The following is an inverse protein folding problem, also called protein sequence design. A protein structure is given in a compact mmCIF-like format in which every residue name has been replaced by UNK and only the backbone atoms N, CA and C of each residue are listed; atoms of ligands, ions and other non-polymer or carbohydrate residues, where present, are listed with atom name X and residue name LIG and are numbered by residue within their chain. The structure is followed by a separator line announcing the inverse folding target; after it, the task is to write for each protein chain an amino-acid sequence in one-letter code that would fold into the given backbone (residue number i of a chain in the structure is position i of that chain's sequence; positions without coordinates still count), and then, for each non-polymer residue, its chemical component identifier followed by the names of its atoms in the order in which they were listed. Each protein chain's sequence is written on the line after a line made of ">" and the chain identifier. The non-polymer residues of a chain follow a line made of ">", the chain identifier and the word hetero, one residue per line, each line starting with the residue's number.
data_IF_404522125064
#
_entry.id   IF_404522125064
#
_cell.length_a   1.000
_cell.length_b   1.000
_cell.length_c   1.000
_cell.angle_alpha   90.00
_cell.angle_beta   90.00
_cell.angle_gamma   90.00
#
_symmetry.space_group_name_H-M   'P 1'
#
loop_
_entity.id
_entity.type
_entity.pdbx_description
1 polymer ?
#
# COMPACT_ATOMS: atom_id res chain seq x y z
N UNK A 1 -14.34 -12.48 -12.81
CA UNK A 1 -14.25 -11.00 -11.92
C UNK A 1 -12.66 -11.20 -11.02
N UNK A 2 -12.22 -10.39 -11.50
CA UNK A 2 -10.59 -10.37 -10.33
C UNK A 2 -10.80 -9.56 -9.40
N UNK A 3 -10.45 -10.82 -8.56
CA UNK A 3 -10.56 -10.20 -6.76
C UNK A 3 -9.40 -9.28 -6.86
N UNK A 4 -9.73 -8.32 -5.78
CA UNK A 4 -8.84 -7.09 -5.98
C UNK A 4 -8.04 -7.28 -4.69
N UNK A 5 -7.11 -7.04 -4.49
CA UNK A 5 -6.03 -7.62 -3.17
C UNK A 5 -6.15 -9.04 -2.65
N UNK A 6 -6.52 -9.72 -3.91
CA UNK A 6 -6.31 -11.72 -3.43
C UNK A 6 -4.80 -11.14 -4.26
N UNK A 7 -3.58 -11.10 -3.50
CA UNK A 7 -2.16 -11.09 -3.60
C UNK A 7 -1.54 -12.22 -3.83
N UNK A 8 -0.56 -12.31 -4.71
CA UNK A 8 0.01 -13.27 -5.29
C UNK A 8 0.69 -13.77 -4.06
N UNK A 9 1.02 -15.52 -4.20
CA UNK A 9 1.61 -16.45 -3.02
C UNK A 9 3.56 -15.84 -2.95
N UNK A 10 3.79 -15.66 -4.13
CA UNK A 10 5.09 -14.70 -3.97
C UNK A 10 5.38 -13.40 -3.20
N UNK A 11 4.60 -12.67 -3.01
CA UNK A 11 4.58 -11.62 -2.71
C UNK A 11 4.70 -12.22 -0.98
N UNK A 12 3.87 -13.28 -0.60
CA UNK A 12 4.21 -13.71 0.72
C UNK A 12 5.93 -14.39 1.32
N UNK A 13 6.23 -14.79 -0.27
CA UNK A 13 7.44 -15.42 -0.18
C UNK A 13 8.46 -13.97 0.22
N UNK A 14 7.91 -13.24 -0.13
CA UNK A 14 9.23 -11.60 -0.43
C UNK A 14 9.25 -11.31 1.45
N UNK A 15 7.91 -11.36 1.40
CA UNK A 15 7.33 -10.55 2.88
C UNK A 15 8.12 -11.78 4.30
N UNK A 16 7.78 -12.83 4.08
CA UNK A 16 8.48 -13.76 4.89
C UNK A 16 10.14 -14.30 4.49
N UNK A 17 10.99 -13.69 3.18
CA UNK A 17 12.13 -13.28 3.30
C UNK A 17 12.89 -12.22 4.02
N UNK A 18 12.17 -11.38 3.61
CA UNK A 18 12.45 -9.83 4.28
C UNK A 18 12.22 -10.63 5.81
N UNK A 19 11.39 -10.76 6.37
CA UNK A 19 10.97 -10.97 8.49
C UNK A 19 12.06 -12.09 8.49
N UNK A 20 12.68 -13.02 8.20
CA UNK A 20 13.99 -13.70 8.16
C UNK A 20 14.93 -12.76 8.35
N UNK A 21 15.34 -12.17 7.22
CA UNK A 21 16.86 -11.63 7.68
C UNK A 21 16.42 -10.47 8.17
N UNK A 22 15.73 -9.48 8.47
CA UNK A 22 15.73 -8.90 10.33
C UNK A 22 15.74 -8.90 10.76
N UNK A 23 15.06 -10.55 11.05
CA UNK A 23 14.61 -11.24 12.53
C UNK A 23 16.51 -11.31 12.68
N UNK A 24 17.15 -12.21 11.75
CA UNK A 24 18.92 -12.25 11.66
C UNK A 24 19.30 -10.94 12.06
N UNK A 25 19.18 -9.86 11.27
CA UNK A 25 19.77 -8.99 11.76
C UNK A 25 19.45 -8.55 13.10
N UNK A 26 18.48 -8.28 13.67
CA UNK A 26 18.04 -8.14 15.03
C UNK A 26 18.07 -9.03 16.00
N UNK A 27 18.21 -10.01 15.63
CA UNK A 27 18.64 -11.38 16.68
C UNK A 27 17.61 -11.46 17.82
N UNK A 28 16.24 -11.37 16.93
CA UNK A 28 15.09 -11.67 17.51
C UNK A 28 14.28 -12.98 17.07
N UNK A 29 13.49 -13.21 17.54
CA UNK A 29 12.48 -14.46 16.87
C UNK A 29 11.71 -14.24 15.57
N UNK A 30 11.86 -15.22 15.49
CA UNK A 30 11.22 -15.16 13.91
C UNK A 30 9.66 -14.94 13.91
N UNK A 31 9.27 -15.41 14.45
CA UNK A 31 7.80 -15.42 14.52
C UNK A 31 7.34 -13.74 14.79
N UNK A 32 8.48 -13.15 15.76
CA UNK A 32 7.99 -12.27 16.37
C UNK A 32 8.25 -10.89 15.58
N UNK A 33 9.35 -11.11 14.62
CA UNK A 33 9.60 -10.33 13.56
C UNK A 33 8.43 -10.39 12.34
N UNK A 34 7.87 -11.50 11.90
CA UNK A 34 6.65 -11.94 11.35
C UNK A 34 5.69 -10.24 12.17
N UNK A 35 5.55 -10.60 12.95
CA UNK A 35 4.48 -9.98 13.92
C UNK A 35 4.71 -8.45 13.92
N UNK A 36 5.66 -7.88 13.85
CA UNK A 36 6.52 -6.89 14.05
C UNK A 36 6.68 -5.80 13.20
N UNK A 37 7.21 -6.46 11.99
CA UNK A 37 7.88 -5.87 10.60
C UNK A 37 7.23 -6.28 9.55
N UNK A 38 5.93 -7.11 9.34
CA UNK A 38 5.26 -7.03 8.04
C UNK A 38 3.81 -6.93 8.13
N UNK A 39 3.21 -7.31 7.01
CA UNK A 39 1.58 -6.56 6.63
C UNK A 39 0.93 -8.15 6.96
N UNK A 40 1.64 -9.65 8.06
CA UNK A 40 0.72 -10.63 7.61
C UNK A 40 0.01 -11.25 8.70
N UNK A 41 -0.60 -10.38 9.37
CA UNK A 41 -1.76 -10.49 10.66
C UNK A 41 -3.05 -9.68 9.51
N UNK A 42 -2.24 -8.32 9.11
CA UNK A 42 -3.41 -8.05 8.45
C UNK A 42 -3.93 -8.98 7.01
N UNK A 43 -2.72 -9.35 6.09
CA UNK A 43 -2.95 -10.33 5.14
C UNK A 43 -3.89 -11.78 5.28
N UNK A 44 -3.63 -12.27 6.35
CA UNK A 44 -4.18 -13.67 7.04
C UNK A 44 -5.70 -13.40 7.16
N UNK A 45 -6.19 -12.26 7.00
CA UNK A 45 -7.92 -11.84 7.24
C UNK A 45 -8.44 -11.02 8.33
N UNK A 46 -7.22 -10.45 9.46
CA UNK A 46 -7.62 -9.56 10.23
C UNK A 46 -8.49 -8.30 9.77
N UNK A 47 -7.43 -8.09 9.18
CA UNK A 47 -8.07 -6.54 8.11
C UNK A 47 -8.14 -5.51 9.20
N UNK A 48 -7.18 -5.56 10.16
CA UNK A 48 -6.89 -4.03 11.24
C UNK A 48 -4.98 -4.55 11.34
N UNK A 49 -4.49 -3.34 11.33
CA UNK A 49 -3.32 -2.66 12.02
C UNK A 49 -2.53 -3.15 13.18
N UNK A 50 -3.91 -2.98 13.81
CA UNK A 50 -4.12 -3.05 15.37
C UNK A 50 -3.65 -4.51 15.99
N UNK A 51 -3.00 -4.89 16.03
CA UNK A 51 -2.43 -6.20 16.73
C UNK A 51 -3.07 -6.89 18.19
N UNK A 52 -3.90 -7.69 17.66
CA UNK A 52 -4.80 -8.29 18.81
C UNK A 52 -4.06 -9.90 19.29
N UNK A 53 -3.38 -9.85 20.05
CA UNK A 53 -2.92 -11.52 20.29
C UNK A 53 -4.02 -12.41 20.85
N UNK A 54 -5.25 -11.92 20.88
CA UNK A 54 -6.13 -12.74 20.98
C UNK A 54 -7.28 -13.09 19.76
N UNK A 55 -6.93 -13.18 18.65
CA UNK A 55 -7.30 -12.93 16.87
C UNK A 55 -7.30 -14.56 17.26
N UNK A 56 -8.57 -14.90 16.23
CA UNK A 56 -8.33 -16.06 16.23
C UNK A 56 -7.42 -16.79 14.94
N UNK A 57 -7.86 -16.32 13.72
CA UNK A 57 -6.57 -16.31 12.89
C UNK A 57 -5.33 -16.13 13.28
N UNK A 58 -5.03 -15.24 13.81
CA UNK A 58 -3.08 -15.23 14.52
C UNK A 58 -3.23 -16.43 15.15
N UNK A 59 -3.76 -17.03 15.98
CA UNK A 59 -3.25 -18.54 16.90
C UNK A 59 -3.80 -19.60 15.94
N UNK A 60 -4.76 -19.37 15.07
CA UNK A 60 -4.25 -20.33 14.06
C UNK A 60 -3.31 -21.07 13.17
N UNK A 61 -2.62 -19.42 13.01
CA UNK A 61 -1.33 -19.32 12.38
C UNK A 61 0.08 -20.15 13.01
N UNK A 62 -0.35 -19.64 14.58
CA UNK A 62 1.10 -19.99 15.76
C UNK A 62 0.54 -21.45 15.50
N UNK A 63 -0.32 -22.26 15.73
CA UNK A 63 -0.59 -23.42 15.96
C UNK A 63 -0.08 -24.27 14.75
N UNK A 64 -0.16 -23.71 13.87
CA UNK A 64 0.28 -24.29 12.07
C UNK A 64 1.77 -24.29 12.37
N UNK A 65 2.04 -23.15 12.86
CA UNK A 65 4.04 -23.03 13.18
C UNK A 65 4.62 -24.17 13.93
N UNK A 66 3.29 -24.32 15.06
CA UNK A 66 3.87 -25.03 16.21
C UNK A 66 4.11 -26.56 15.61
N UNK A 67 3.02 -26.86 14.03
CA UNK A 67 3.05 -28.27 14.22
C UNK A 67 4.30 -28.46 12.96
N UNK A 68 5.21 -27.10 12.60
CA UNK A 68 5.78 -27.06 11.83
C UNK A 68 5.18 -27.44 9.84
N UNK A 69 4.50 -26.82 10.00
CA UNK A 69 3.82 -26.26 8.45
C UNK A 69 4.70 -25.36 7.85
N UNK A 70 4.46 -24.97 6.30
CA UNK A 70 5.07 -24.13 5.32
C UNK A 70 4.45 -22.99 5.97
N UNK A 71 5.42 -21.64 6.67
CA UNK A 71 4.62 -20.56 6.75
C UNK A 71 4.11 -19.76 5.60
N UNK A 72 4.62 -20.15 4.47
CA UNK A 72 4.31 -19.01 3.33
C UNK A 72 2.72 -20.16 3.04
N UNK A 73 2.69 -21.52 3.00
CA UNK A 73 1.67 -21.79 2.82
C UNK A 73 0.43 -21.52 3.48
N UNK A 74 0.58 -21.66 4.76
CA UNK A 74 0.21 -21.25 5.43
C UNK A 74 -0.98 -19.84 6.21
N UNK A 75 -0.14 -18.85 6.13
CA UNK A 75 -0.45 -17.71 5.87
C UNK A 75 -1.03 -17.24 4.15
N UNK A 76 -0.51 -17.92 3.14
CA UNK A 76 -1.58 -17.49 1.73
C UNK A 76 -2.45 -18.29 1.72
N UNK A 77 -2.80 -19.83 2.50
CA UNK A 77 -4.36 -19.96 2.77
C UNK A 77 -5.22 -19.59 3.31
N UNK A 78 -4.80 -18.89 4.73
CA UNK A 78 -5.53 -18.06 5.69
C UNK A 78 -6.37 -17.19 4.84
N UNK A 79 -5.33 -16.18 3.91
CA UNK A 79 -5.29 -14.98 3.28
C UNK A 79 -6.23 -14.98 1.88
N UNK A 80 -6.46 -16.53 1.34
CA UNK A 80 -7.37 -16.77 0.47
C UNK A 80 -8.68 -17.20 0.72
N UNK A 81 -8.86 -18.16 1.97
CA UNK A 81 -10.02 -18.78 2.51
C UNK A 81 -10.51 -17.16 3.23
N UNK A 82 -10.12 -16.12 3.97
CA UNK A 82 -10.33 -14.34 4.70
C UNK A 82 -10.43 -13.88 3.90
N UNK A 83 -10.43 -13.82 2.45
CA UNK A 83 -10.39 -12.94 1.65
C UNK A 83 -11.74 -12.18 1.30
N UNK A 84 -11.79 -10.94 1.93
CA UNK A 84 -12.87 -9.51 1.72
C UNK A 84 -12.56 -8.47 0.77
N UNK A 85 -13.44 -8.50 -0.14
CA UNK A 85 -13.26 -7.15 -1.22
C UNK A 85 -13.38 -5.88 -0.59
N UNK A 86 -11.97 -4.91 -0.74
CA UNK A 86 -11.70 -3.93 -0.31
C UNK A 86 -12.91 -2.67 -0.93
N UNK A 87 -13.41 -2.67 -1.49
CA UNK A 87 -14.14 -2.02 -2.18
C UNK A 87 -15.74 -2.27 -1.70
N UNK A 88 -16.05 -3.16 -1.23
CA UNK A 88 -17.49 -3.17 -0.75
C UNK A 88 -17.94 -2.11 0.54
N UNK A 89 -17.15 -1.43 1.18
CA UNK A 89 -17.30 -0.78 2.43
C UNK A 89 -17.27 0.84 1.94
N UNK A 90 -17.03 1.20 0.80
CA UNK A 90 -16.33 2.42 0.32
C UNK A 90 -16.88 3.13 -1.23
N UNK A 91 -16.93 4.76 -0.80
CA UNK A 91 -17.30 5.41 -1.88
C UNK A 91 -15.77 5.03 -2.72
N UNK A 92 -15.72 4.63 -4.00
CA UNK A 92 -14.79 4.46 -4.76
C UNK A 92 -14.85 5.38 -6.34
N UNK A 93 -13.91 5.95 -6.87
CA UNK A 93 -14.29 6.95 -8.09
C UNK A 93 -13.31 6.01 -9.15
N UNK A 94 -13.64 5.01 -9.80
CA UNK A 94 -12.82 4.51 -10.45
C UNK A 94 -11.50 3.74 -9.33
N UNK A 95 -10.37 4.20 -9.86
CA UNK A 95 -9.32 3.46 -8.77
C UNK A 95 -8.96 4.70 -7.55
N UNK A 96 -9.28 5.86 -7.12
CA UNK A 96 -9.29 6.59 -6.52
C UNK A 96 -10.69 6.71 -5.27
N UNK A 97 -10.18 7.09 -4.33
CA UNK A 97 -11.01 7.22 -2.83
C UNK A 97 -10.17 8.19 -2.17
N UNK A 98 -10.83 8.77 -0.67
CA UNK A 98 -10.15 9.17 0.21
C UNK A 98 -10.83 9.29 1.47
N UNK A 99 -10.17 9.93 2.44
CA UNK A 99 -10.30 9.59 3.79
C UNK A 99 -10.65 11.24 4.23
N UNK A 100 -11.51 12.08 4.93
CA UNK A 100 -11.00 13.47 5.62
C UNK A 100 -11.23 12.91 6.88
N UNK A 101 -10.20 13.92 7.28
CA UNK A 101 -9.60 13.19 8.56
C UNK A 101 -9.40 15.11 9.36
N UNK A 102 -9.17 15.16 10.42
CA UNK A 102 -8.46 16.74 10.98
C UNK A 102 -6.89 16.23 11.62
N UNK A 103 -6.27 17.01 10.73
CA UNK A 103 -5.09 17.02 11.50
C UNK A 103 -4.51 17.77 13.16
N UNK A 104 -3.47 17.46 13.57
CA UNK A 104 -3.34 17.66 15.31
C UNK A 104 -3.60 19.56 15.34
N UNK A 105 -3.48 20.33 14.28
CA UNK A 105 -3.86 21.40 14.58
C UNK A 105 -5.18 21.75 14.21
N UNK A 106 -6.36 20.72 14.15
CA UNK A 106 -7.57 20.96 13.83
C UNK A 106 -7.89 21.01 12.46
N UNK A 107 -7.06 21.39 11.48
CA UNK A 107 -7.44 21.42 9.69
C UNK A 107 -7.97 20.18 9.09
N UNK A 108 -9.12 20.67 8.29
CA UNK A 108 -9.24 19.63 7.63
C UNK A 108 -8.34 19.20 6.88
N UNK A 109 -7.80 17.50 6.22
CA UNK A 109 -7.38 17.06 5.68
C UNK A 109 -7.66 16.06 4.91
N UNK A 110 -7.68 15.69 3.61
CA UNK A 110 -7.92 14.97 2.89
C UNK A 110 -6.70 14.32 2.46
N UNK A 111 -7.13 12.63 2.88
CA UNK A 111 -5.96 11.46 2.79
C UNK A 111 -6.45 10.51 1.59
N UNK A 112 -5.33 10.73 0.13
CA UNK A 112 -5.50 9.97 -0.95
C UNK A 112 -5.65 8.54 -0.92
N UNK A 113 -6.32 7.46 -1.69
CA UNK A 113 -5.83 6.32 -1.60
C UNK A 113 -6.20 5.79 -3.10
N UNK A 114 -5.55 5.00 -3.81
CA UNK A 114 -5.38 4.69 -5.26
C UNK A 114 -5.70 2.62 -4.93
N UNK A 115 -6.32 2.16 -5.84
CA UNK A 115 -6.31 1.24 -5.79
C UNK A 115 -6.52 0.63 -7.52
N UNK A 116 -5.50 -0.31 -7.76
CA UNK A 116 -5.75 -0.68 -9.38
C UNK A 116 -7.24 -1.45 -9.43
N UNK A 117 -8.75 -1.01 -9.77
CA UNK A 117 -9.88 -1.41 -9.95
C UNK A 117 -9.77 -2.79 -11.22
N UNK A 118 -8.69 -3.12 -11.75
CA UNK A 118 -8.57 -4.09 -12.89
C UNK A 118 -9.38 -4.07 -14.18
N UNK A 119 -9.04 -2.40 -14.15
CA UNK A 119 -10.28 -2.40 -15.53
C UNK A 119 -9.84 -2.34 -16.72
N UNK A 120 -8.24 -1.60 -16.83
CA UNK A 120 -7.42 -1.42 -17.44
C UNK A 120 -6.55 -2.76 -17.78
N UNK A 121 -6.64 -3.02 -19.03
CA UNK A 121 -5.48 -4.32 -19.37
C UNK A 121 -4.04 -3.99 -19.97
N UNK A 122 -3.84 -2.40 -19.81
CA UNK A 122 -2.34 -1.86 -20.23
C UNK A 122 -1.60 -1.43 -18.28
N UNK A 123 -2.79 -1.08 -17.53
CA UNK A 123 -2.84 -1.18 -16.52
C UNK A 123 -3.46 0.50 -16.20
N UNK A 124 -3.75 0.64 -14.89
CA UNK A 124 -4.14 2.10 -14.41
C UNK A 124 -3.53 3.22 -14.86
N UNK A 125 -2.10 3.22 -14.87
CA UNK A 125 -1.84 3.95 -14.68
C UNK A 125 -0.59 4.26 -16.52
N UNK A 126 -1.38 3.31 -16.98
CA UNK A 126 -1.01 3.44 -18.42
C UNK A 126 -1.11 4.99 -19.33
N UNK A 127 -0.13 5.64 -19.79
CA UNK A 127 -0.81 6.59 -20.80
C UNK A 127 -2.11 6.98 -21.09
N UNK A 128 -2.47 5.80 -21.96
CA UNK A 128 -3.72 5.82 -22.36
C UNK A 128 -4.98 5.84 -21.60
N UNK A 129 -4.53 5.51 -20.52
CA UNK A 129 -5.54 5.94 -19.31
C UNK A 129 -5.64 6.74 -18.54
N UNK A 130 -4.78 7.59 -18.92
CA UNK A 130 -4.45 9.19 -18.31
C UNK A 130 -5.78 10.49 -17.94
N UNK A 131 -6.62 10.14 -19.33
CA UNK A 131 -7.62 10.89 -19.47
C UNK A 131 -8.60 10.27 -18.30
N UNK A 132 -8.87 9.08 -18.38
CA UNK A 132 -9.84 8.60 -17.56
C UNK A 132 -9.63 8.54 -15.82
N UNK A 133 -8.33 8.69 -15.47
CA UNK A 133 -7.74 9.12 -14.13
C UNK A 133 -7.64 10.18 -13.90
N UNK A 134 -7.64 11.56 -14.33
CA UNK A 134 -7.92 12.34 -14.78
C UNK A 134 -9.42 12.69 -14.06
N UNK A 135 -10.35 12.37 -14.99
CA UNK A 135 -11.47 12.60 -14.87
C UNK A 135 -12.14 11.65 -13.74
N UNK A 136 -11.93 10.43 -12.64
CA UNK A 136 -11.89 9.86 -11.69
C UNK A 136 -11.75 10.76 -10.64
N UNK A 137 -9.80 11.59 -10.51
CA UNK A 137 -10.12 12.18 -9.67
C UNK A 137 -10.58 13.88 -9.86
N UNK A 138 -11.34 14.08 -10.71
CA UNK A 138 -12.03 15.21 -10.86
C UNK A 138 -13.48 15.28 -9.91
N UNK A 139 -14.27 14.17 -10.78
CA UNK A 139 -15.65 13.21 -9.87
C UNK A 139 -15.20 13.61 -8.40
N UNK A 140 -13.89 13.04 -7.87
CA UNK A 140 -14.00 12.64 -6.68
C UNK A 140 -13.78 14.15 -6.06
N UNK A 141 -13.09 15.28 -6.24
CA UNK A 141 -12.82 16.34 -5.43
C UNK A 141 -13.74 17.34 -6.29
N UNK A 142 -14.75 17.04 -6.93
CA UNK A 142 -16.11 17.62 -7.15
C UNK A 142 -17.14 17.44 -5.66
N UNK A 143 -16.61 16.06 -5.48
CA UNK A 143 -17.60 14.84 -4.58
C UNK A 143 -16.95 15.62 -3.30
N UNK A 144 -15.67 15.68 -2.84
CA UNK A 144 -15.18 16.71 -1.91
C UNK A 144 -15.01 17.69 -1.55
N UNK A 145 -15.57 18.74 -2.15
CA UNK A 145 -15.66 20.12 -2.36
C UNK A 145 -17.71 20.54 -1.64
N UNK A 146 -17.96 19.56 -1.79
CA UNK A 146 -19.73 19.68 -1.70
C UNK A 146 -19.53 18.63 -0.22
N UNK A 147 -18.96 17.77 0.30
CA UNK A 147 -19.18 17.34 1.28
C UNK A 147 -18.21 17.44 2.63
N UNK A 148 -16.73 18.34 2.29
CA UNK A 148 -16.13 18.73 3.17
C UNK A 148 -15.64 19.93 2.28
N UNK A 149 -16.02 20.84 2.42
CA UNK A 149 -15.65 22.67 1.82
C UNK A 149 -14.77 22.92 3.09
N UNK A 150 -14.80 22.51 3.86
CA UNK A 150 -13.80 23.09 5.09
C UNK A 150 -12.45 22.39 5.11
N UNK A 151 -11.89 21.53 4.17
CA UNK A 151 -10.95 20.77 3.66
C UNK A 151 -9.51 21.88 3.26
N UNK A 152 -8.49 21.67 3.74
CA UNK A 152 -7.34 22.84 3.37
C UNK A 152 -6.28 21.96 2.72
N UNK A 153 -5.87 21.10 3.21
CA UNK A 153 -5.08 20.12 2.66
C UNK A 153 -5.18 18.71 1.69
N UNK A 154 -4.21 18.32 1.16
CA UNK A 154 -4.58 17.09 0.39
C UNK A 154 -3.11 16.45 1.05
N UNK A 155 -3.26 14.88 1.30
CA UNK A 155 -2.13 14.61 1.18
C UNK A 155 -2.30 13.10 0.87
N UNK A 156 -0.72 12.58 0.74
CA UNK A 156 -0.69 10.90 0.46
C UNK A 156 0.25 10.22 0.66
N UNK A 157 0.58 9.20 0.38
CA UNK A 157 1.52 8.30 0.84
C UNK A 157 1.56 6.93 0.00
N UNK A 158 2.53 6.95 -0.90
CA UNK A 158 2.11 6.10 -1.94
C UNK A 158 3.94 5.96 -2.26
N UNK A 159 4.51 4.63 -2.53
CA UNK A 159 5.61 4.56 -3.51
C UNK A 159 5.15 5.14 -4.99
N UNK A 160 4.28 4.68 -5.48
CA UNK A 160 3.48 5.33 -6.95
C UNK A 160 4.23 6.93 -7.59
N UNK A 161 4.36 7.37 -6.08
CA UNK A 161 4.84 9.05 -6.28
C UNK A 161 6.33 8.77 -6.76
N UNK A 162 6.82 7.93 -6.60
CA UNK A 162 8.37 7.37 -7.63
C UNK A 162 7.95 7.89 -8.82
N UNK A 163 6.28 7.38 -9.35
CA UNK A 163 6.54 6.91 -10.78
C UNK A 163 5.81 8.26 -11.47
N UNK A 164 6.69 8.99 -12.32
CA UNK A 164 5.97 10.14 -13.55
C UNK A 164 4.87 9.91 -14.08
N UNK A 165 4.02 8.81 -14.23
CA UNK A 165 2.68 8.50 -14.68
C UNK A 165 1.74 8.17 -14.07
N UNK A 166 2.12 9.07 -12.22
CA UNK A 166 1.21 8.64 -11.29
C UNK A 166 1.35 10.48 -11.26
N UNK A 167 2.62 10.67 -10.64
CA UNK A 167 2.59 12.51 -10.72
C UNK A 167 1.87 12.99 -11.60
N UNK A 168 2.11 12.69 -12.64
CA UNK A 168 1.27 13.32 -13.76
C UNK A 168 -0.46 13.90 -13.33
N UNK A 169 -0.79 12.89 -12.83
CA UNK A 169 -2.45 13.11 -12.42
C UNK A 169 -2.61 14.35 -11.20
N UNK A 170 -1.48 15.15 -10.93
CA UNK A 170 -1.98 15.50 -9.83
C UNK A 170 -0.89 17.05 -9.86
N UNK A 171 -1.24 18.11 -9.79
CA UNK A 171 -0.71 19.46 -9.63
C UNK A 171 0.64 19.51 -9.14
N UNK A 172 1.31 20.16 -10.07
CA UNK A 172 2.93 20.18 -9.49
C UNK A 172 3.23 20.76 -8.22
N UNK A 173 2.50 21.40 -7.71
CA UNK A 173 2.60 22.25 -6.48
C UNK A 173 2.44 21.62 -5.05
N UNK A 174 1.64 20.27 -5.22
CA UNK A 174 1.35 19.14 -4.39
C UNK A 174 2.65 18.39 -3.83
N UNK A 175 3.45 18.53 -4.77
CA UNK A 175 5.13 17.76 -5.02
C UNK A 175 6.12 18.62 -4.43
N UNK A 176 6.01 20.35 -4.05
CA UNK A 176 6.88 21.04 -3.67
C UNK A 176 7.45 20.69 -2.50
N UNK A 177 6.72 20.38 -1.30
CA UNK A 177 7.69 20.06 -0.09
C UNK A 177 7.30 18.16 0.36
N UNK A 178 7.39 17.73 -0.80
CA UNK A 178 7.28 15.87 -0.67
C UNK A 178 8.74 15.38 0.04
N UNK A 179 8.02 14.86 0.92
CA UNK A 179 9.00 13.94 2.21
C UNK A 179 9.72 12.74 2.16
N UNK A 180 10.05 12.18 1.67
CA UNK A 180 10.78 10.71 1.68
C UNK A 180 10.55 10.20 3.12
N UNK A 181 9.96 8.78 3.68
CA UNK A 181 9.85 8.63 4.74
C UNK A 181 10.72 6.91 4.26
N UNK A 182 11.02 6.47 5.84
CA UNK A 182 11.08 4.89 5.67
C UNK A 182 10.58 4.22 6.00
N UNK A 183 10.28 3.02 4.81
CA UNK A 183 9.16 2.34 4.82
C UNK A 183 8.82 1.57 5.31
N UNK A 184 7.31 1.67 5.75
CA UNK A 184 6.91 1.14 6.94
C UNK A 184 6.38 -0.30 6.18
N UNK A 185 7.24 -1.49 6.59
CA UNK A 185 7.23 -2.49 6.25
C UNK A 185 6.17 -3.08 6.79
N UNK A 186 5.68 -2.71 8.06
CA UNK A 186 4.47 -3.75 8.44
C UNK A 186 3.00 -3.17 7.79
N UNK A 187 3.20 -2.37 6.82
CA UNK A 187 1.59 -2.41 6.29
C UNK A 187 1.91 -2.47 4.55
N UNK A 188 0.90 -3.12 3.40
CA UNK A 188 1.01 -2.69 2.80
C UNK A 188 1.31 -2.03 1.39
N UNK A 189 1.72 -0.88 2.14
CA UNK A 189 1.67 0.50 0.78
C UNK A 189 3.17 -0.04 0.12
N UNK A 190 4.54 -0.10 0.84
CA UNK A 190 5.87 -0.30 0.13
C UNK A 190 5.82 -1.38 -0.27
N UNK A 191 4.93 -2.44 -0.17
CA UNK A 191 5.00 -4.07 -1.10
C UNK A 191 4.22 -3.69 -2.27
N UNK A 192 3.19 -2.89 -2.43
CA UNK A 192 2.52 -2.90 -4.10
C UNK A 192 3.58 -2.77 -5.09
N UNK A 193 5.06 -1.98 -4.62
CA UNK A 193 5.85 -1.77 -5.74
C UNK A 193 6.46 -3.52 -6.45
N UNK A 194 5.79 -4.40 -5.74
CA UNK A 194 6.02 -5.34 -6.48
C UNK A 194 4.86 -6.11 -7.32
N UNK A 195 3.55 -5.75 -7.09
CA UNK A 195 2.52 -6.16 -8.08
C UNK A 195 2.11 -5.14 -8.83
N UNK A 196 2.21 -6.13 -10.32
CA UNK A 196 1.99 -5.50 -11.55
C UNK A 196 0.13 -5.19 -11.71
N UNK A 197 0.02 -4.82 -12.94
CA UNK A 197 -1.79 -4.71 -13.30
C UNK A 197 -2.42 -5.95 -13.10
N UNK A 198 -2.12 -6.75 -13.24
CA UNK A 198 -3.22 -7.98 -13.44
C UNK A 198 -2.67 -8.77 -11.87
N UNK A 199 -2.70 -8.36 -10.86
CA UNK A 199 -2.45 -8.64 -9.47
C UNK A 199 -1.36 -9.70 -9.73
N UNK A 200 -0.60 -9.85 -10.63
CA UNK A 200 0.35 -10.71 -10.41
C UNK A 200 1.86 -10.07 -9.44
N UNK A 201 3.06 -11.07 -9.51
CA UNK A 201 4.39 -10.58 -9.23
C UNK A 201 5.13 -9.52 -10.34
N UNK A 202 5.73 -8.70 -10.03
CA UNK A 202 6.65 -8.20 -10.89
C UNK A 202 7.99 -8.94 -10.95
N UNK A 203 8.57 -10.18 -11.22
CA UNK A 203 9.46 -10.91 -11.14
C UNK A 203 10.50 -10.17 -11.14
N UNK A 204 11.63 -9.37 -11.63
CA UNK A 204 12.54 -8.60 -12.36
C UNK A 204 12.67 -7.99 -10.87
N UNK A 205 11.40 -7.21 -10.35
CA UNK A 205 11.79 -5.99 -8.75
C UNK A 205 11.78 -6.80 -8.33
N UNK A 206 11.15 -8.69 -8.10
CA UNK A 206 11.37 -9.40 -7.23
C UNK A 206 12.03 -9.94 -6.62
N UNK A 207 12.98 -10.64 -7.90
CA UNK A 207 14.41 -10.99 -8.03
C UNK A 207 15.53 -9.97 -7.38
N UNK A 208 15.53 -8.97 -8.01
CA UNK A 208 16.62 -7.69 -7.34
C UNK A 208 16.33 -7.46 -5.82
N UNK A 209 15.21 -7.56 -5.17
CA UNK A 209 14.82 -7.27 -4.20
C UNK A 209 15.63 -8.65 -3.25
N UNK A 210 15.43 -10.21 -3.77
CA UNK A 210 15.84 -11.01 -3.36
C UNK A 210 17.23 -10.77 -3.10
N UNK A 211 18.05 -10.88 -4.17
CA UNK A 211 19.71 -10.35 -4.36
C UNK A 211 20.10 -9.39 -3.16
N UNK A 212 19.13 -8.23 -3.00
CA UNK A 212 19.58 -6.77 -2.21
C UNK A 212 19.47 -7.07 -1.40
N UNK A 213 18.62 -8.65 -0.86
CA UNK A 213 18.19 -8.67 0.66
C UNK A 213 19.21 -9.54 1.29
N UNK A 214 19.75 -10.59 0.41
CA UNK A 214 20.46 -11.74 0.90
C UNK A 214 21.88 -11.11 1.27
N UNK A 215 22.11 -9.89 0.37
CA UNK A 215 23.39 -9.16 1.15
C UNK A 215 23.35 -8.11 2.04
N UNK A 216 22.46 -7.86 2.55
CA UNK A 216 21.69 -7.15 3.79
C UNK A 216 22.60 -7.53 4.85
N UNK A 217 23.23 -7.23 5.51
CA UNK A 217 23.36 -7.40 7.24
C UNK A 217 22.92 -6.06 8.11
N UNK A 218 22.87 -5.12 8.05
CA UNK A 218 22.60 -3.80 8.69
C UNK A 218 21.51 -3.24 8.87
N UNK A 219 20.79 -2.98 9.91
CA UNK A 219 19.42 -2.10 9.44
C UNK A 219 19.04 -1.01 8.52
N UNK A 220 20.39 -0.34 8.11
CA UNK A 220 20.34 0.86 7.48
C UNK A 220 20.53 0.58 6.07
N UNK A 221 21.24 -0.54 5.75
CA UNK A 221 20.36 -1.76 4.61
C UNK A 221 19.61 -1.93 3.95
N UNK A 222 19.09 -2.69 5.45
CA UNK A 222 17.74 -3.09 5.12
C UNK A 222 17.09 -2.41 4.48
N UNK A 223 16.72 -0.90 5.06
CA UNK A 223 15.56 0.15 4.48
C UNK A 223 15.80 0.70 3.35
N UNK A 224 17.20 0.18 2.62
CA UNK A 224 17.31 0.58 1.02
C UNK A 224 16.89 -0.80 0.17
N UNK A 225 16.83 -2.13 0.40
CA UNK A 225 16.40 -2.80 -0.06
C UNK A 225 15.11 -2.94 -1.00
N UNK A 226 14.50 -1.79 -1.08
CA UNK A 226 13.24 -1.15 -1.97
C UNK A 226 13.51 -0.48 -2.70
N UNK A 227 13.64 -0.90 -3.98
CA UNK A 227 13.80 0.45 -5.22
C UNK A 227 13.25 1.57 -4.94
N UNK A 228 11.88 1.76 -4.64
CA UNK A 228 11.13 2.73 -4.73
C UNK A 228 10.55 3.30 -2.91
N UNK A 229 10.55 4.27 -3.02
CA UNK A 229 10.58 4.93 -1.36
C UNK A 229 8.85 5.20 -1.37
N UNK A 230 8.55 5.19 0.19
CA UNK A 230 7.27 5.71 0.16
C UNK A 230 7.50 7.44 0.44
N UNK A 231 6.87 8.33 -0.24
CA UNK A 231 6.78 9.81 -0.84
C UNK A 231 5.46 10.19 0.50
N UNK A 232 5.65 11.07 0.40
CA UNK A 232 4.65 11.79 0.91
C UNK A 232 4.52 13.33 0.44
N UNK A 233 3.91 13.29 -0.41
CA UNK A 233 3.13 15.00 -0.55
C UNK A 233 2.51 15.43 0.41
N UNK A 234 1.98 16.46 0.54
CA UNK A 234 0.73 17.28 1.27
C UNK A 234 0.93 18.85 0.37
N UNK A 235 -0.11 19.39 -0.01
CA UNK A 235 -0.30 20.35 -0.73
C UNK A 235 -2.24 21.18 -0.31
N UNK A 236 -2.00 22.20 -0.40
CA UNK A 236 -3.76 23.04 -0.22
C UNK A 236 -4.37 22.54 -1.16
N UNK A 237 -5.63 22.13 -0.70
CA UNK A 237 -6.48 21.75 -1.82
C UNK A 237 -7.46 22.89 -2.85
N UNK A 238 -6.96 23.91 -3.02
CA UNK A 238 -7.32 24.98 -3.97
C UNK A 238 -6.19 24.91 -5.05
N UNK A 239 -5.02 23.89 -5.19
CA UNK A 239 -4.62 23.77 -6.52
C UNK A 239 -4.91 22.48 -6.94
N UNK A 240 -5.39 21.80 -6.00
CA UNK A 240 -6.13 20.88 -7.03
C UNK A 240 -7.25 21.12 -7.82
N UNK A 241 -8.20 21.89 -7.00
CA UNK A 241 -9.16 22.56 -7.74
C UNK A 241 -9.32 23.26 -8.95
N UNK A 242 -8.30 24.16 -8.86
CA UNK A 242 -7.73 24.87 -10.38
C UNK A 242 -6.86 23.84 -10.92
N UNK A 243 -6.50 22.61 -10.74
CA UNK A 243 -5.70 21.61 -11.91
C UNK A 243 -7.33 20.89 -12.52
N UNK A 244 -7.89 20.55 -12.08
CA UNK A 244 -9.25 19.83 -12.29
C UNK A 244 -10.52 20.59 -12.82
N UNK A 245 -10.03 21.56 -12.73
CA UNK A 245 -11.16 23.01 -13.05
C UNK A 245 -12.66 22.86 -12.30
N UNK A 246 -12.39 22.79 -10.85
CA UNK A 246 -13.62 22.68 -10.22
C UNK A 246 -13.77 23.99 -9.76
N UNK A 247 -14.90 24.76 -9.61
CA UNK A 247 -14.82 26.07 -8.83
C UNK A 247 -15.70 25.93 -7.92
#
# INVERSE_FOLDING_TARGET
>A
MYKKELYPKELFELIFAYAKKKAEILKIDYIESIRLYTPIYFLIGNYSWDFNPNSLLWKEFLKGVEQGENLVELAYNLHVINYQDPTNKQKWFGCFRYKYVKDEQGSGVIKLHFLNDGSSKEGPLALSQSNQRIKELKEMFEDINTNYPEAKYVEGGSWLYNLESYKRLFPKEYFKNMKSRLPKTNILVIWGQFINSEWGIKEKEAQKFKIQLEKTNTLQELDSVFEMFELQPKGEIKYFYKFYSIK
#
